data_IF_161013000872
#
_entry.id   IF_161013000872
#
_cell.length_a   1.000
_cell.length_b   1.000
_cell.length_c   1.000
_cell.angle_alpha   90.00
_cell.angle_beta   90.00
_cell.angle_gamma   90.00
#
_symmetry.space_group_name_H-M   'P 1'
#
loop_
_entity.id
_entity.type
_entity.pdbx_description
1 polymer ?
#
# COMPACT_ATOMS: atom_id res chain seq x y z
N UNK A 1 18.61 -16.27 16.49
CA UNK A 1 17.33 -15.81 16.65
C UNK A 1 16.28 -16.25 15.10
N UNK A 2 15.33 -17.10 14.83
CA UNK A 2 14.45 -17.34 13.37
C UNK A 2 14.29 -15.60 13.74
N UNK A 3 14.63 -15.50 11.83
CA UNK A 3 13.28 -13.81 11.75
C UNK A 3 12.11 -14.79 11.26
N UNK A 4 11.35 -14.11 12.33
CA UNK A 4 10.04 -14.76 12.73
C UNK A 4 9.22 -13.94 10.73
N UNK A 5 9.29 -14.95 9.70
CA UNK A 5 8.65 -14.89 8.35
C UNK A 5 7.48 -14.09 8.44
N UNK A 6 7.20 -12.85 7.99
CA UNK A 6 6.47 -12.07 7.50
C UNK A 6 5.33 -12.71 7.05
N UNK A 7 3.95 -13.10 7.78
CA UNK A 7 2.96 -14.00 6.72
C UNK A 7 2.17 -13.26 5.87
N UNK A 8 2.26 -11.30 6.06
CA UNK A 8 1.35 -10.35 5.29
C UNK A 8 -0.33 -10.40 5.07
N UNK A 9 -0.70 -10.86 6.11
CA UNK A 9 -2.12 -10.92 6.65
C UNK A 9 -2.79 -10.23 7.06
N UNK A 10 -3.85 -9.82 6.35
CA UNK A 10 -4.54 -8.71 7.80
C UNK A 10 -5.06 -9.52 8.98
N UNK A 11 -5.15 -8.78 10.18
CA UNK A 11 -5.61 -9.58 11.47
C UNK A 11 -7.07 -9.65 11.05
N UNK A 12 -7.63 -10.63 12.15
CA UNK A 12 -8.79 -11.28 12.08
C UNK A 12 -8.80 -12.49 11.15
N UNK A 13 -10.64 -12.73 10.99
CA UNK A 13 -11.42 -13.90 10.52
C UNK A 13 -12.23 -13.63 9.55
N UNK A 14 -12.84 -13.72 8.54
CA UNK A 14 -13.66 -13.69 7.34
C UNK A 14 -15.03 -12.99 8.31
N UNK A 15 -15.71 -13.33 10.03
CA UNK A 15 -16.50 -13.24 10.29
C UNK A 15 -16.50 -11.68 11.10
N UNK A 16 -15.56 -11.50 11.63
CA UNK A 16 -14.55 -10.24 12.04
C UNK A 16 -14.83 -9.74 10.90
N UNK A 17 -14.03 -9.41 9.87
CA UNK A 17 -14.33 -8.72 8.37
C UNK A 17 -15.26 -8.41 8.32
N UNK A 18 -16.74 -9.13 7.74
CA UNK A 18 -17.86 -9.18 7.12
C UNK A 18 -18.84 -8.37 8.67
N UNK A 19 -18.44 -8.58 10.16
CA UNK A 19 -19.20 -7.43 11.13
C UNK A 19 -18.69 -6.44 10.84
N UNK A 20 -17.18 -5.99 10.62
CA UNK A 20 -16.29 -4.67 10.61
C UNK A 20 -17.20 -3.98 9.02
N UNK A 21 -17.78 -4.18 8.22
CA UNK A 21 -17.89 -4.09 7.26
C UNK A 21 -19.23 -3.55 7.35
N UNK A 22 -20.18 -4.57 8.00
CA UNK A 22 -21.74 -4.32 8.47
C UNK A 22 -21.59 -3.12 9.49
N UNK A 23 -21.26 -3.23 10.17
CA UNK A 23 -20.84 -1.93 11.12
C UNK A 23 -20.52 -0.85 10.28
N UNK A 24 -19.39 -0.64 9.68
CA UNK A 24 -19.32 0.80 8.83
C UNK A 24 -20.00 0.57 8.04
N UNK A 25 -20.77 0.44 7.36
CA UNK A 25 -22.31 0.68 6.23
C UNK A 25 -22.61 1.45 7.23
N UNK A 26 -23.02 1.84 8.45
CA UNK A 26 -24.03 1.62 9.54
C UNK A 26 -23.34 3.18 10.57
N UNK A 27 -22.42 2.98 10.97
CA UNK A 27 -21.70 4.09 11.66
C UNK A 27 -20.39 5.32 10.76
N UNK A 28 -20.38 6.03 11.32
CA UNK A 28 -19.49 7.22 11.13
C UNK A 28 -17.96 6.34 11.12
N UNK A 29 -16.77 6.76 10.35
CA UNK A 29 -15.29 5.91 10.48
C UNK A 29 -15.03 6.79 11.38
N UNK A 30 -15.32 7.70 12.36
CA UNK A 30 -14.37 8.45 13.13
C UNK A 30 -14.49 7.97 14.86
N UNK A 31 -16.07 7.23 14.63
CA UNK A 31 -16.31 6.50 16.05
C UNK A 31 -15.27 5.43 15.99
N UNK A 32 -15.40 4.82 15.18
CA UNK A 32 -14.37 3.53 15.17
C UNK A 32 -13.03 3.92 15.24
N UNK A 33 -12.63 5.12 14.66
CA UNK A 33 -11.00 5.61 14.91
C UNK A 33 -10.94 5.45 16.36
N UNK A 34 -11.97 6.29 17.41
CA UNK A 34 -11.44 6.77 18.29
C UNK A 34 -11.57 5.25 19.06
N UNK A 35 -12.36 4.27 19.17
CA UNK A 35 -12.42 3.22 19.80
C UNK A 35 -11.00 2.32 19.09
N UNK A 36 -10.74 2.46 17.91
CA UNK A 36 -9.03 2.07 17.75
C UNK A 36 -8.10 2.62 18.58
N UNK A 37 -8.12 4.02 18.73
CA UNK A 37 -7.56 4.65 19.17
C UNK A 37 -7.39 4.63 20.73
N UNK A 38 -8.23 3.90 21.19
CA UNK A 38 -8.73 3.76 22.75
C UNK A 38 -8.67 1.97 23.29
N UNK A 39 -9.12 1.20 22.87
CA UNK A 39 -9.13 -0.48 22.98
C UNK A 39 -8.36 -1.21 22.25
N UNK A 40 -7.95 -0.62 20.78
CA UNK A 40 -7.34 -1.59 19.92
C UNK A 40 -5.33 -1.07 20.03
N UNK A 41 -5.05 0.13 19.68
CA UNK A 41 -4.02 0.57 20.35
C UNK A 41 -3.00 0.27 21.44
N UNK A 42 -3.42 0.95 22.27
CA UNK A 42 -3.12 0.37 23.61
C UNK A 42 -2.16 -1.18 24.00
N UNK A 43 -3.01 -2.48 23.52
CA UNK A 43 -2.24 -3.34 24.01
C UNK A 43 -1.43 -4.19 22.44
N UNK A 44 -2.00 -3.09 21.26
CA UNK A 44 -0.51 -3.33 20.27
C UNK A 44 0.57 -3.07 20.89
N UNK A 45 0.66 -1.42 21.68
CA UNK A 45 2.04 -1.19 22.36
C UNK A 45 2.52 -2.44 23.24
N UNK A 46 1.86 -3.18 23.28
CA UNK A 46 2.81 -4.76 23.89
C UNK A 46 3.40 -5.71 23.77
N UNK A 47 2.82 -5.79 22.25
CA UNK A 47 3.74 -6.47 21.08
C UNK A 47 5.01 -5.93 20.49
N UNK A 48 6.02 -7.36 20.32
CA UNK A 48 6.97 -6.90 19.87
C UNK A 48 7.73 -6.10 19.04
N UNK A 49 6.54 -5.88 17.95
CA UNK A 49 6.61 -4.92 16.95
C UNK A 49 6.66 -3.55 16.93
N UNK A 50 6.16 -3.07 18.60
CA UNK A 50 6.47 -1.43 19.10
C UNK A 50 7.86 -1.22 18.89
N UNK A 51 8.62 -2.13 19.51
CA UNK A 51 10.16 -2.14 19.43
C UNK A 51 10.83 -1.25 18.18
N UNK A 52 10.67 -1.96 17.04
CA UNK A 52 11.11 -1.69 15.88
C UNK A 52 10.56 -0.06 15.56
N UNK A 53 9.61 0.25 15.87
CA UNK A 53 8.85 1.88 15.55
C UNK A 53 8.97 2.52 16.45
N UNK A 54 9.37 2.26 17.86
CA UNK A 54 10.57 3.03 18.95
C UNK A 54 11.09 3.48 18.34
N UNK A 55 12.29 2.47 18.33
CA UNK A 55 13.50 2.72 17.85
C UNK A 55 13.86 3.37 17.05
N UNK A 56 12.87 3.44 15.97
CA UNK A 56 12.86 4.12 14.57
C UNK A 56 13.01 5.72 14.85
N UNK A 57 11.65 5.83 15.85
CA UNK A 57 12.01 7.59 16.28
C UNK A 57 12.69 7.64 16.80
N UNK A 58 13.62 7.42 18.29
CA UNK A 58 14.89 7.57 18.66
C UNK A 58 15.88 7.42 18.00
N UNK A 59 16.17 6.30 17.05
CA UNK A 59 17.73 6.38 16.34
C UNK A 59 17.46 7.33 14.91
N UNK A 60 16.56 7.50 14.14
CA UNK A 60 16.44 8.05 13.18
C UNK A 60 15.84 9.91 13.01
N UNK A 61 15.30 9.83 14.27
CA UNK A 61 14.58 11.09 14.16
C UNK A 61 15.57 11.83 15.86
N UNK A 62 15.96 10.86 16.50
CA UNK A 62 16.50 11.83 17.86
C UNK A 62 16.03 12.08 18.59
N UNK A 63 14.47 11.23 18.50
CA UNK A 63 13.20 12.29 19.66
C UNK A 63 13.84 11.23 20.74
N UNK A 64 13.18 12.51 21.88
CA UNK A 64 13.70 11.82 23.37
C UNK A 64 12.85 10.57 23.62
N UNK A 65 13.09 10.08 24.91
CA UNK A 65 12.17 8.66 25.33
C UNK A 65 10.49 8.94 25.05
N UNK A 66 9.91 10.11 25.79
CA UNK A 66 8.51 10.37 25.60
C UNK A 66 8.57 10.58 24.22
N UNK A 67 8.43 11.58 23.54
CA UNK A 67 8.52 12.17 22.21
C UNK A 67 8.36 10.68 21.69
N UNK A 68 9.16 9.99 21.11
CA UNK A 68 9.35 8.46 20.67
C UNK A 68 8.38 7.57 20.61
N UNK A 69 7.84 7.78 21.92
CA UNK A 69 6.69 6.99 23.04
C UNK A 69 5.23 7.27 21.98
N UNK A 70 5.12 8.31 22.16
CA UNK A 70 4.12 9.27 21.52
C UNK A 70 3.94 9.17 19.88
N UNK A 71 5.11 9.23 19.55
CA UNK A 71 4.95 9.21 17.93
C UNK A 71 4.87 7.52 17.74
N UNK A 72 5.49 6.75 18.23
CA UNK A 72 4.89 5.20 18.61
C UNK A 72 3.65 5.43 18.34
N UNK A 73 3.24 5.46 19.66
CA UNK A 73 1.15 5.50 19.58
C UNK A 73 0.86 5.62 18.46
N UNK A 74 1.05 7.55 17.88
CA UNK A 74 0.35 7.62 17.17
C UNK A 74 0.49 7.10 15.74
N UNK A 75 1.26 6.29 15.44
CA UNK A 75 1.70 6.03 14.09
C UNK A 75 1.09 4.44 14.11
N UNK A 76 1.10 3.61 15.31
CA UNK A 76 0.00 2.54 15.22
C UNK A 76 -1.36 3.15 15.24
N UNK A 77 -1.95 3.98 15.77
CA UNK A 77 -3.61 4.43 15.48
C UNK A 77 -3.47 4.95 13.99
N UNK A 78 -2.95 5.57 13.14
CA UNK A 78 -3.00 6.21 12.01
C UNK A 78 -2.53 4.79 10.78
N UNK A 79 -1.73 4.02 11.44
CA UNK A 79 -2.18 2.12 10.58
C UNK A 79 -2.96 1.31 10.57
N UNK A 80 -3.48 1.59 12.23
CA UNK A 80 -5.35 1.05 12.21
C UNK A 80 -6.46 1.57 11.71
N UNK A 81 -6.21 3.73 11.21
CA UNK A 81 -7.01 4.09 10.77
C UNK A 81 -7.11 3.89 8.76
N UNK A 82 -5.80 3.37 8.21
CA UNK A 82 -5.57 2.87 7.02
C UNK A 82 -6.27 1.74 7.01
N UNK A 83 -6.01 0.67 7.61
CA UNK A 83 -7.01 -0.20 7.71
C UNK A 83 -8.30 -0.65 7.65
N UNK A 84 -8.95 0.54 8.85
CA UNK A 84 -10.37 0.87 9.13
C UNK A 84 -10.80 1.57 7.07
N UNK A 85 -10.31 2.27 7.06
CA UNK A 85 -10.43 2.81 5.81
C UNK A 85 -10.91 2.09 4.36
N UNK A 86 -10.10 1.22 4.70
CA UNK A 86 -9.74 -0.06 3.49
C UNK A 86 -11.06 -1.03 3.67
N UNK A 87 -11.64 -0.93 4.88
CA UNK A 87 -12.54 -1.98 4.93
C UNK A 87 -13.84 -0.82 5.22
N UNK A 88 -13.85 0.36 4.98
CA UNK A 88 -14.78 1.32 4.97
C UNK A 88 -15.12 1.58 3.16
N UNK A 89 -13.91 1.68 2.37
CA UNK A 89 -14.11 1.06 1.15
C UNK A 89 -15.18 0.07 0.98
N UNK A 90 -14.80 -0.84 1.38
CA UNK A 90 -15.44 -2.10 0.97
C UNK A 90 -17.10 -2.39 1.49
N UNK A 91 -17.27 -1.27 2.61
CA UNK A 91 -18.88 -0.93 3.20
C UNK A 91 -19.31 0.21 1.84
N UNK A 92 -18.64 0.54 1.04
CA UNK A 92 -18.96 1.83 -0.08
C UNK A 92 -18.91 2.96 0.54
N UNK A 93 -18.24 2.88 1.70
CA UNK A 93 -17.46 4.43 1.62
C UNK A 93 -16.61 5.05 0.97
N UNK A 94 -17.49 6.79 0.75
CA UNK A 94 -16.44 7.44 -0.12
C UNK A 94 -15.33 7.91 0.20
N UNK A 95 -13.75 8.34 -0.35
CA UNK A 95 -12.92 9.54 -0.01
C UNK A 95 -12.81 10.47 -0.47
N UNK A 96 -12.19 11.84 0.16
CA UNK A 96 -11.86 12.91 -0.99
C UNK A 96 -10.88 12.71 -1.11
N UNK A 97 -9.96 12.65 -2.73
CA UNK A 97 -8.81 12.35 -3.30
C UNK A 97 -8.36 13.83 -4.30
N UNK A 98 -7.24 14.02 -3.14
CA UNK A 98 -6.50 15.36 -3.90
C UNK A 98 -5.16 14.75 -4.87
N UNK A 99 -5.20 15.08 -5.83
CA UNK A 99 -3.69 14.24 -6.56
C UNK A 99 -3.03 15.73 -7.06
N UNK A 100 -1.71 15.09 -6.57
CA UNK A 100 -0.93 16.33 -6.64
C UNK A 100 0.06 15.79 -8.00
N UNK A 101 0.60 16.40 -8.94
CA UNK A 101 1.28 16.04 -10.23
C UNK A 101 0.24 14.74 -11.09
N UNK A 102 -1.04 15.03 -11.27
CA UNK A 102 -1.58 14.05 -12.10
C UNK A 102 -1.68 14.31 -13.36
N UNK A 103 -0.99 15.63 -14.02
CA UNK A 103 -0.04 15.45 -15.52
C UNK A 103 0.94 14.56 -15.55
N UNK A 104 1.06 14.20 -14.41
CA UNK A 104 2.71 12.84 -15.02
C UNK A 104 1.96 11.51 -15.39
N UNK A 105 1.17 11.32 -14.54
CA UNK A 105 0.06 10.19 -15.56
C UNK A 105 -0.66 10.58 -16.37
N UNK A 106 -1.32 11.33 -16.82
CA UNK A 106 -2.12 12.09 -17.92
C UNK A 106 -1.16 12.10 -19.45
N UNK A 107 -0.03 12.14 -18.89
CA UNK A 107 1.24 12.06 -20.15
C UNK A 107 1.42 10.81 -20.39
N UNK A 108 1.91 10.12 -19.59
CA UNK A 108 2.25 8.74 -19.89
C UNK A 108 1.12 8.36 -20.13
N UNK A 109 -0.01 7.79 -19.75
CA UNK A 109 -1.66 7.69 -19.92
C UNK A 109 -2.29 7.78 -21.50
N UNK A 110 -1.72 8.77 -22.34
CA UNK A 110 -1.99 9.26 -23.46
C UNK A 110 -1.13 8.40 -24.55
N UNK A 111 0.41 7.99 -23.97
CA UNK A 111 1.55 7.35 -24.79
C UNK A 111 0.78 5.80 -25.32
N UNK A 112 1.34 5.66 -26.55
CA UNK A 112 0.73 4.10 -26.79
C UNK A 112 1.84 2.81 -25.73
N UNK A 113 2.89 3.89 -25.72
CA UNK A 113 3.42 2.78 -24.34
C UNK A 113 3.33 2.32 -23.33
N UNK A 114 3.68 0.98 -22.42
CA UNK A 114 3.35 0.93 -21.71
C UNK A 114 4.48 1.59 -20.35
N UNK A 115 3.97 1.49 -18.82
CA UNK A 115 4.54 2.38 -17.78
C UNK A 115 4.72 1.86 -17.07
N UNK A 116 5.30 1.84 -15.84
CA UNK A 116 5.63 1.47 -14.74
C UNK A 116 5.15 2.46 -13.19
N UNK A 117 4.18 1.96 -12.70
CA UNK A 117 3.90 2.77 -11.60
C UNK A 117 4.26 2.49 -10.06
N UNK A 118 5.27 3.15 -9.85
CA UNK A 118 6.02 2.43 -8.35
C UNK A 118 5.13 3.40 -7.73
N UNK A 119 4.92 2.45 -6.66
CA UNK A 119 4.61 2.57 -5.06
C UNK A 119 5.26 1.89 -4.14
N UNK A 120 4.73 2.26 -2.89
CA UNK A 120 5.21 2.10 -1.36
C UNK A 120 4.11 2.02 -0.28
N UNK A 121 4.21 1.20 0.67
CA UNK A 121 3.31 0.67 1.54
C UNK A 121 3.72 2.18 2.63
N UNK A 122 3.52 2.97 1.89
CA UNK A 122 3.49 4.42 3.07
C UNK A 122 1.73 4.92 2.70
N UNK A 123 0.91 5.12 3.94
CA UNK A 123 -0.36 5.59 3.64
C UNK A 123 -1.37 4.41 3.38
N UNK A 124 -2.43 4.61 2.84
CA UNK A 124 -3.22 3.92 2.04
C UNK A 124 -3.47 3.40 0.60
N UNK A 125 -2.39 2.83 0.40
CA UNK A 125 -1.73 2.75 -1.16
C UNK A 125 -2.58 1.88 -1.84
N UNK A 126 -4.01 1.43 -1.48
CA UNK A 126 -4.94 0.72 -2.87
C UNK A 126 -5.93 2.02 -2.70
N UNK A 127 -5.87 3.11 -2.35
CA UNK A 127 -7.01 4.27 -2.49
C UNK A 127 -5.86 4.67 -3.89
N UNK A 128 -4.73 4.70 -4.12
CA UNK A 128 -4.13 5.17 -5.42
C UNK A 128 -4.68 4.16 -6.67
N UNK A 129 -4.77 2.98 -6.26
CA UNK A 129 -5.04 2.13 -7.32
C UNK A 129 -6.67 2.33 -7.46
N UNK A 130 -7.41 3.11 -7.11
CA UNK A 130 -8.53 3.71 -7.71
C UNK A 130 -8.88 4.98 -8.12
N UNK A 131 -7.95 6.01 -7.89
CA UNK A 131 -7.48 7.09 -8.11
C UNK A 131 -6.77 7.41 -9.79
N UNK A 132 -5.71 6.21 -9.89
CA UNK A 132 -5.32 6.34 -10.70
C UNK A 132 -5.66 5.66 -12.22
N UNK A 133 -6.29 5.56 -12.34
CA UNK A 133 -6.69 4.11 -13.49
C UNK A 133 -6.69 5.20 -14.98
N UNK A 134 -6.16 4.83 -15.86
CA UNK A 134 -7.02 5.40 -17.29
C UNK A 134 -7.84 4.52 -17.85
N UNK A 135 -8.61 5.28 -18.68
CA UNK A 135 -9.77 4.67 -19.52
C UNK A 135 -9.55 3.77 -20.78
N UNK A 136 -8.02 3.80 -21.46
CA UNK A 136 -8.10 3.10 -22.42
C UNK A 136 -6.84 1.86 -22.12
N UNK A 137 -6.52 2.25 -20.97
CA UNK A 137 -5.20 1.53 -20.58
C UNK A 137 -5.48 0.57 -19.22
N UNK A 138 -5.17 -1.13 -19.48
CA UNK A 138 -5.68 -1.90 -18.31
C UNK A 138 -4.63 -1.30 -17.03
N UNK A 139 -4.98 -1.25 -16.15
CA UNK A 139 -4.45 -1.20 -14.97
C UNK A 139 -3.49 -2.90 -14.15
N UNK A 140 -2.24 -2.62 -14.02
CA UNK A 140 -1.86 -4.44 -13.90
C UNK A 140 -1.38 -4.24 -12.56
N UNK A 141 -1.81 -4.28 -11.17
CA UNK A 141 -1.47 -4.39 -10.10
C UNK A 141 -0.85 -5.94 -9.67
N UNK A 142 0.81 -5.70 -9.16
CA UNK A 142 1.16 -6.91 -8.64
C UNK A 142 0.97 -7.12 -6.82
N UNK A 143 0.11 -7.87 -7.16
CA UNK A 143 -0.66 -8.13 -5.19
C UNK A 143 0.10 -9.38 -4.76
N UNK A 144 0.19 -9.37 -3.89
CA UNK A 144 0.62 -10.72 -2.64
C UNK A 144 -0.97 -11.31 -2.17
N UNK A 145 -1.09 -12.40 -3.25
CA UNK A 145 -2.14 -13.14 -2.87
C UNK A 145 -1.71 -13.94 -1.84
N UNK A 146 -1.16 -14.24 -0.85
CA UNK A 146 -1.32 -15.04 0.81
C UNK A 146 -2.00 -14.05 1.73
N UNK A 147 -2.85 -13.39 1.42
CA UNK A 147 -3.73 -12.33 2.22
C UNK A 147 -4.87 -13.19 2.35
N UNK A 148 -5.79 -13.11 3.05
CA UNK A 148 -7.32 -13.78 3.94
C UNK A 148 -8.09 -13.73 2.63
N UNK A 149 -8.71 -14.81 2.22
CA UNK A 149 -9.58 -15.48 0.95
C UNK A 149 -11.21 -13.66 1.31
N UNK A 150 -11.65 -14.13 2.75
CA UNK A 150 -12.48 -12.62 2.92
C UNK A 150 -11.81 -11.42 2.54
N UNK A 151 -10.59 -10.84 2.44
CA UNK A 151 -10.25 -9.52 2.14
C UNK A 151 -10.12 -9.64 0.49
N UNK A 152 -9.28 -10.28 0.38
CA UNK A 152 -9.36 -10.79 -1.14
C UNK A 152 -10.88 -10.77 -2.26
N UNK A 153 -11.50 -11.65 -1.73
CA UNK A 153 -12.90 -11.54 -2.54
C UNK A 153 -13.65 -9.83 -2.27
N UNK A 154 -12.99 -9.33 -1.10
CA UNK A 154 -13.60 -8.09 -1.07
C UNK A 154 -13.43 -6.81 -2.14
N UNK A 155 -12.05 -7.17 -2.42
CA UNK A 155 -11.04 -6.31 -3.21
C UNK A 155 -10.86 -6.56 -4.51
N UNK A 156 -11.49 -8.11 -5.04
CA UNK A 156 -12.16 -8.43 -6.11
C UNK A 156 -13.25 -8.07 -6.52
N UNK A 157 -14.35 -8.01 -5.72
CA UNK A 157 -15.70 -7.26 -5.70
C UNK A 157 -15.51 -5.61 -6.51
N UNK A 158 -14.81 -5.24 -5.98
CA UNK A 158 -14.28 -3.58 -5.85
C UNK A 158 -14.05 -3.30 -7.10
N UNK A 159 -13.12 -4.48 -7.80
CA UNK A 159 -12.03 -4.28 -9.18
C UNK A 159 -13.06 -5.07 -10.32
N UNK A 160 -14.22 -5.35 -10.10
CA UNK A 160 -14.87 -6.65 -11.09
C UNK A 160 -14.99 -5.32 -12.03
N UNK A 161 -15.54 -4.33 -12.27
CA UNK A 161 -16.13 -3.48 -12.69
C UNK A 161 -14.91 -2.30 -13.59
N UNK A 162 -14.03 -2.75 -13.08
CA UNK A 162 -12.34 -1.40 -13.79
C UNK A 162 -11.87 -2.13 -14.43
N UNK A 163 -11.30 -1.25 -14.80
CA UNK A 163 -9.85 -1.65 -15.75
C UNK A 163 -8.45 -2.36 -14.85
N UNK A 164 -9.14 -2.39 -13.77
CA UNK A 164 -7.92 -2.92 -12.59
C UNK A 164 -8.12 -4.47 -12.80
N UNK A 165 -6.33 -4.94 -13.10
CA UNK A 165 -6.55 -6.70 -13.42
C UNK A 165 -5.11 -6.81 -12.18
N UNK A 166 -5.82 -7.56 -10.85
CA UNK A 166 -4.98 -7.96 -10.36
C UNK A 166 -3.68 -9.50 -10.65
N UNK A 167 -2.18 -9.34 -11.17
CA UNK A 167 -1.46 -10.23 -10.93
C UNK A 167 -0.62 -10.35 -9.72
N UNK A 168 -1.34 -12.16 -9.49
CA UNK A 168 -0.47 -12.47 -8.49
C UNK A 168 0.93 -12.72 -8.55
N UNK A 169 1.92 -12.46 -7.34
CA UNK A 169 2.95 -13.08 -6.81
C UNK A 169 3.03 -14.68 -7.18
N UNK A 170 3.64 -15.03 -7.66
CA UNK A 170 4.15 -16.26 -7.95
C UNK A 170 5.81 -16.75 -7.50
N UNK A 171 5.81 -18.00 -6.60
CA UNK A 171 6.86 -18.48 -6.14
C UNK A 171 7.70 -18.58 -7.32
N UNK A 172 7.64 -19.47 -8.75
CA UNK A 172 7.83 -19.88 -9.90
C UNK A 172 8.16 -18.53 -10.63
N UNK A 173 8.31 -17.41 -10.41
CA UNK A 173 8.56 -16.09 -11.10
C UNK A 173 7.59 -15.46 -12.60
N UNK A 174 6.59 -16.81 -12.75
CA UNK A 174 5.74 -16.78 -13.92
C UNK A 174 4.57 -15.62 -13.55
N UNK A 175 4.52 -14.29 -13.01
CA UNK A 175 4.22 -13.75 -12.86
C UNK A 175 5.09 -12.30 -13.92
N UNK A 176 6.11 -12.87 -13.64
CA UNK A 176 7.16 -11.81 -14.56
C UNK A 176 6.67 -11.46 -16.28
N UNK A 177 6.37 -12.84 -16.74
CA UNK A 177 5.75 -12.75 -18.27
C UNK A 177 4.38 -12.27 -18.27
N UNK A 178 3.73 -12.15 -17.55
CA UNK A 178 2.62 -11.29 -17.19
C UNK A 178 3.05 -9.94 -17.15
N UNK A 179 3.83 -9.29 -16.56
CA UNK A 179 3.90 -8.10 -16.59
C UNK A 179 4.56 -7.60 -17.66
N UNK A 180 5.48 -8.42 -18.29
CA UNK A 180 6.39 -8.53 -19.41
C UNK A 180 5.32 -8.12 -20.26
N UNK A 181 3.92 -9.10 -20.25
CA UNK A 181 3.14 -8.84 -21.42
C UNK A 181 2.46 -7.71 -21.51
N UNK A 182 2.14 -7.08 -20.44
CA UNK A 182 1.24 -6.31 -19.95
C UNK A 182 1.94 -4.43 -20.39
N UNK A 183 3.26 -4.67 -20.34
CA UNK A 183 3.88 -3.45 -20.66
C UNK A 183 4.29 -3.47 -22.25
N UNK A 184 4.04 -4.50 -22.99
CA UNK A 184 4.57 -4.87 -24.17
C UNK A 184 3.35 -4.05 -25.05
N UNK A 185 2.04 -4.56 -24.37
CA UNK A 185 0.75 -4.31 -24.57
C UNK A 185 0.81 -3.00 -24.42
N UNK A 186 0.66 -2.32 -24.28
CA UNK A 186 0.88 -0.72 -23.62
C UNK A 186 0.27 -0.25 -22.36
N UNK A 187 0.63 -1.43 -21.61
CA UNK A 187 -0.54 -1.48 -20.65
C UNK A 187 0.46 -0.92 -19.51
N UNK A 188 -0.59 -0.52 -18.17
CA UNK A 188 -0.23 -0.06 -16.87
C UNK A 188 0.53 -0.65 -16.22
N UNK A 189 1.59 -0.99 -15.53
CA UNK A 189 2.29 -2.27 -14.71
C UNK A 189 2.29 -1.34 -13.01
N UNK A 190 1.47 -2.17 -11.92
CA UNK A 190 1.65 -1.14 -10.52
C UNK A 190 2.34 -1.84 -9.70
N UNK A 191 3.86 -1.73 -9.52
CA UNK A 191 4.69 -2.40 -8.82
C UNK A 191 5.30 -1.84 -7.35
N UNK A 192 4.91 -2.35 -6.20
CA UNK A 192 5.42 -1.26 -4.95
C UNK A 192 7.31 -2.36 -4.86
N UNK A 193 7.43 -0.94 -4.46
CA UNK A 193 9.14 -0.38 -4.67
C UNK A 193 9.76 -0.87 -3.23
N UNK A 194 9.14 -0.79 -2.34
CA UNK A 194 9.20 -0.45 -1.05
C UNK A 194 10.19 -1.73 -0.03
N UNK A 195 9.44 -2.98 -0.60
CA UNK A 195 9.54 -4.21 0.16
C UNK A 195 10.16 -5.57 -0.62
N UNK A 196 11.62 -5.65 -0.20
CA UNK A 196 12.26 -7.17 -0.40
C UNK A 196 11.59 -8.21 -0.26
N UNK A 197 10.65 -9.05 -1.39
CA UNK A 197 9.85 -9.79 -0.95
C UNK A 197 10.51 -11.26 -2.48
N UNK A 198 10.73 -12.44 -2.00
CA UNK A 198 11.04 -13.52 -2.92
C UNK A 198 12.25 -13.51 -3.26
N UNK A 199 12.98 -12.41 -3.28
CA UNK A 199 14.85 -12.36 -3.96
C UNK A 199 15.65 -11.57 -2.66
N UNK A 200 16.39 -11.96 -2.63
CA UNK A 200 17.74 -11.19 -1.53
C UNK A 200 18.10 -9.78 -2.79
N UNK A 201 17.76 -9.83 -4.08
CA UNK A 201 18.99 -8.80 -4.30
C UNK A 201 18.36 -7.07 -4.49
N UNK A 202 19.08 -6.26 -3.70
CA UNK A 202 18.59 -5.46 -3.16
C UNK A 202 19.67 -4.39 -3.71
N UNK A 203 19.02 -3.11 -3.83
CA UNK A 203 19.52 -1.53 -4.19
C UNK A 203 19.74 -0.71 -2.92
N UNK A 204 21.02 -0.50 -2.56
CA UNK A 204 21.33 0.34 -1.37
C UNK A 204 21.30 2.30 -1.51
N UNK A 205 20.16 2.38 -1.15
CA UNK A 205 20.00 3.74 -1.42
C UNK A 205 19.65 4.98 0.49
N UNK A 206 20.34 5.89 -0.02
CA UNK A 206 20.20 6.87 1.04
C UNK A 206 18.91 7.21 1.80
N UNK A 207 17.72 7.10 2.51
CA UNK A 207 17.56 7.43 3.19
C UNK A 207 17.02 7.55 4.37
N UNK A 208 16.44 8.50 4.96
CA UNK A 208 17.26 9.90 6.04
C UNK A 208 18.73 9.62 6.39
N UNK A 209 19.45 10.23 6.08
CA UNK A 209 20.71 10.00 6.13
C UNK A 209 21.13 8.74 6.87
N UNK A 210 20.83 7.84 6.51
CA UNK A 210 20.60 6.38 6.74
C UNK A 210 21.00 5.69 5.11
N UNK A 211 21.38 4.67 5.37
CA UNK A 211 21.31 3.04 4.56
C UNK A 211 20.25 2.53 4.29
N UNK A 212 19.16 2.51 3.21
CA UNK A 212 18.51 1.42 3.63
C UNK A 212 18.21 0.64 1.88
N UNK A 213 17.69 -0.51 2.25
CA UNK A 213 17.65 -1.27 0.97
C UNK A 213 16.51 -1.24 0.13
N UNK A 214 16.03 -1.27 -1.19
CA UNK A 214 15.09 -1.62 -1.72
C UNK A 214 14.98 -2.69 -3.02
N UNK A 215 14.23 -2.70 -3.30
CA UNK A 215 13.94 -4.67 -3.93
C UNK A 215 14.56 -3.60 -5.41
N UNK A 216 15.63 -4.71 -5.76
CA UNK A 216 15.96 -4.12 -7.24
C UNK A 216 15.15 -4.60 -8.33
N UNK A 217 14.06 -6.09 -8.28
CA UNK A 217 13.59 -6.14 -9.44
C UNK A 217 12.72 -5.29 -9.68
N UNK A 218 11.86 -4.14 -9.32
CA UNK A 218 11.08 -3.20 -9.81
C UNK A 218 12.03 -2.00 -10.76
N UNK A 219 13.01 -1.56 -9.95
CA UNK A 219 13.87 -0.71 -10.90
C UNK A 219 14.99 -1.22 -11.91
N UNK A 220 15.13 -2.66 -11.77
CA UNK A 220 15.46 -3.67 -12.98
C UNK A 220 14.66 -3.72 -14.35
N UNK A 221 13.68 -3.86 -14.10
CA UNK A 221 12.69 -4.03 -14.82
C UNK A 221 12.19 -2.57 -16.02
N UNK A 222 12.07 -1.40 -15.06
CA UNK A 222 12.33 -0.18 -16.01
C UNK A 222 13.30 0.09 -16.70
N UNK A 223 14.56 0.16 -15.89
CA UNK A 223 15.96 0.68 -16.86
C UNK A 223 16.30 -0.37 -17.76
N UNK A 224 16.30 -1.95 -17.43
CA UNK A 224 16.30 -2.69 -18.76
C UNK A 224 15.34 -2.42 -20.16
N UNK A 225 13.96 -2.26 -20.13
CA UNK A 225 13.17 -2.12 -21.25
C UNK A 225 13.22 -0.79 -21.61
N UNK A 226 13.91 0.23 -20.71
CA UNK A 226 13.71 1.53 -21.23
C UNK A 226 12.56 1.85 -20.95
N UNK A 227 11.66 1.90 -19.83
CA UNK A 227 10.37 2.38 -19.70
C UNK A 227 10.29 3.59 -18.77
N UNK A 228 9.10 4.55 -19.10
CA UNK A 228 9.01 5.71 -18.40
C UNK A 228 8.57 4.89 -16.51
N UNK A 229 8.69 5.79 -15.86
CA UNK A 229 7.33 5.20 -14.64
C UNK A 229 7.20 6.68 -14.08
N UNK A 230 5.97 6.67 -13.32
CA UNK A 230 5.78 7.40 -12.06
C UNK A 230 5.96 6.43 -10.25
N UNK A 231 6.00 7.40 -9.63
CA UNK A 231 6.07 7.26 -8.35
C UNK A 231 4.66 7.69 -7.53
N UNK A 232 4.13 6.77 -7.00
CA UNK A 232 2.88 7.79 -6.67
C UNK A 232 3.20 7.06 -4.85
N UNK A 233 2.87 8.62 -4.03
CA UNK A 233 2.73 8.19 -2.53
C UNK A 233 1.16 8.86 -2.49
N UNK A 234 1.00 8.25 -1.30
CA UNK A 234 -0.25 8.30 -0.44
C UNK A 234 -0.96 8.80 0.99
N UNK A 235 -1.19 10.03 1.08
CA UNK A 235 -1.13 10.56 2.20
C UNK A 235 -2.13 10.59 2.90
N UNK A 236 -2.86 10.74 4.21
CA UNK A 236 -3.83 10.96 4.39
C UNK A 236 -3.80 12.37 5.40
N UNK A 237 -4.58 13.33 4.88
CA UNK A 237 -4.42 14.68 5.11
C UNK A 237 -5.81 14.84 6.29
N UNK A 238 -6.77 14.21 6.24
CA UNK A 238 -7.70 14.83 7.24
C UNK A 238 -9.00 13.22 7.17
N UNK A 239 -9.74 13.07 7.98
CA UNK A 239 -10.69 11.98 8.04
C UNK A 239 -11.40 12.20 6.73
N UNK A 240 -11.76 11.29 6.19
CA UNK A 240 -12.30 10.83 4.59
C UNK A 240 -11.30 11.16 4.02
N UNK A 241 -10.06 12.01 4.04
CA UNK A 241 -9.49 12.75 3.11
C UNK A 241 -8.03 12.83 2.97
N UNK A 242 -7.60 11.96 1.14
CA UNK A 242 -5.89 11.79 1.51
C UNK A 242 -5.68 12.44 -0.03
N UNK A 243 -4.74 12.81 -0.18
CA UNK A 243 -3.47 13.22 -0.86
C UNK A 243 -3.04 12.01 -1.65
N UNK A 244 -2.56 12.66 -3.14
CA UNK A 244 -1.71 11.32 -3.68
C UNK A 244 -0.94 12.18 -4.70
N UNK A 245 0.65 11.99 -4.20
CA UNK A 245 1.87 12.54 -4.83
C UNK A 245 2.33 11.59 -6.19
N UNK A 246 1.77 12.14 -7.65
CA UNK A 246 2.27 11.70 -8.64
C UNK A 246 4.10 12.49 -8.94
N UNK A 247 4.98 12.01 -9.20
CA UNK A 247 6.39 12.14 -9.77
C UNK A 247 7.07 11.23 -10.60
#
# INVERSE_FOLDING_TARGET
MAEKKWEGTTFGNGLMHRWLIGLLRRIDVRFIYVFAYVFVVPPCLLRPGYKFIYRYFRERFGLSPLAAFWKTYLQHGMFAQAIIDKFAMYAGKTFDIDIEGYEHFQTLATKPEGFVQLSSHVGNYEIAGYSLVAKDKKFNALVFFGEKASVMENRMKMFEHTNIRMIPIREDMSHLFELDSALSNGQIVSIPGDRIWGSSKAVTVKLLDHEARLPMGPFKVIATRGLEAIVGHVVKVATRRYKIFVT
#
